data_IF_971067729129
#
_entry.id   IF_971067729129
#
_cell.length_a   1.000
_cell.length_b   1.000
_cell.length_c   1.000
_cell.angle_alpha   90.00
_cell.angle_beta   90.00
_cell.angle_gamma   90.00
#
_symmetry.space_group_name_H-M   'P 1'
#
loop_
_entity.id
_entity.type
_entity.pdbx_description
1 polymer ?
#
# COMPACT_ATOMS: atom_id res chain seq x y z
N UNK A 1 0.25 19.38 -10.10
CA UNK A 1 0.62 18.95 -8.48
C UNK A 1 1.08 17.64 -7.74
N UNK A 2 2.20 18.14 -7.75
CA UNK A 2 3.18 16.35 -7.18
C UNK A 2 1.88 15.66 -6.96
N UNK A 3 2.44 13.99 -7.17
CA UNK A 3 1.84 12.76 -6.46
C UNK A 3 2.37 12.61 -5.49
N UNK A 4 2.18 11.84 -4.53
CA UNK A 4 2.32 11.24 -3.19
C UNK A 4 2.01 9.97 -3.44
N UNK A 5 2.79 8.52 -2.53
CA UNK A 5 2.28 7.56 -2.49
C UNK A 5 2.29 7.13 -0.70
N UNK A 6 1.27 6.79 -0.36
CA UNK A 6 0.74 6.61 0.94
C UNK A 6 0.58 4.86 1.34
N UNK A 7 1.39 4.31 1.93
CA UNK A 7 1.71 2.83 1.51
C UNK A 7 1.55 2.38 3.43
N UNK A 8 0.56 1.65 3.28
CA UNK A 8 -0.11 0.94 4.42
C UNK A 8 0.97 -0.47 4.82
N UNK A 9 1.84 -0.77 6.10
CA UNK A 9 2.41 -1.84 6.52
C UNK A 9 1.54 -2.71 6.97
N UNK A 10 1.45 -3.79 6.96
CA UNK A 10 1.18 -5.01 7.68
C UNK A 10 1.90 -6.38 8.21
N UNK A 11 2.01 -6.80 9.65
CA UNK A 11 2.82 -7.87 9.99
C UNK A 11 2.88 -8.72 9.20
N UNK A 12 3.94 -10.31 9.45
CA UNK A 12 3.61 -10.90 8.78
C UNK A 12 2.71 -11.88 8.93
N UNK A 13 1.97 -11.75 10.59
CA UNK A 13 1.17 -12.69 10.52
C UNK A 13 -0.28 -12.34 11.01
N UNK A 14 -0.04 -10.74 9.96
CA UNK A 14 -1.49 -9.91 9.50
C UNK A 14 -2.90 -11.07 8.97
N UNK A 15 -3.75 -10.89 9.84
CA UNK A 15 -4.92 -12.03 9.66
C UNK A 15 -6.51 -10.70 9.34
N UNK A 16 -6.42 -10.26 8.18
CA UNK A 16 -7.64 -9.80 7.56
C UNK A 16 -8.87 -9.93 8.46
N UNK A 17 -9.18 -10.91 8.89
CA UNK A 17 -10.63 -11.14 9.95
C UNK A 17 -10.47 -10.32 10.90
N UNK A 18 -9.18 -10.05 11.49
CA UNK A 18 -9.16 -9.01 13.15
C UNK A 18 -9.64 -7.84 12.87
N UNK A 19 -9.56 -7.19 11.39
CA UNK A 19 -9.58 -5.33 10.85
C UNK A 19 -11.64 -5.89 11.32
N UNK A 20 -12.24 -4.55 12.54
CA UNK A 20 -13.11 -4.58 12.62
C UNK A 20 -14.33 -3.61 11.88
N UNK A 21 -15.32 -3.60 12.07
CA UNK A 21 -16.36 -3.25 11.03
C UNK A 21 -16.38 -1.59 10.93
N UNK A 22 -16.04 -1.13 11.97
CA UNK A 22 -15.91 0.23 12.46
C UNK A 22 -14.78 0.80 11.96
N UNK A 23 -13.08 -0.62 11.77
CA UNK A 23 -11.99 0.13 11.37
C UNK A 23 -12.52 -0.11 9.66
N UNK A 24 -13.33 -0.72 9.01
CA UNK A 24 -13.65 -1.16 7.12
C UNK A 24 -14.12 0.44 7.23
N UNK A 25 -15.36 0.82 8.16
CA UNK A 25 -16.40 2.04 8.11
C UNK A 25 -15.41 3.75 7.77
N UNK A 26 -14.60 3.49 8.81
CA UNK A 26 -13.51 4.37 8.63
C UNK A 26 -12.80 4.63 7.29
N UNK A 27 -12.24 3.62 6.89
CA UNK A 27 -11.42 3.63 5.94
C UNK A 27 -12.49 4.33 4.98
N UNK A 28 -13.44 3.54 4.84
CA UNK A 28 -14.29 3.56 3.49
C UNK A 28 -14.90 5.30 4.07
N UNK A 29 -15.16 6.11 4.70
CA UNK A 29 -15.49 7.24 5.19
C UNK A 29 -14.15 8.24 4.28
N UNK A 30 -13.12 7.68 4.58
CA UNK A 30 -11.74 8.58 4.29
C UNK A 30 -11.82 8.55 2.55
N UNK A 31 -11.93 7.44 2.57
CA UNK A 31 -12.18 7.49 0.77
C UNK A 31 -13.36 8.09 -0.16
N UNK A 32 -14.05 8.06 0.62
CA UNK A 32 -15.44 8.81 0.34
C UNK A 32 -14.83 10.25 0.10
N UNK A 33 -14.02 10.66 1.28
CA UNK A 33 -13.70 12.32 1.47
C UNK A 33 -12.36 12.39 0.69
N UNK A 34 -11.21 11.49 0.04
CA UNK A 34 -10.58 11.66 -1.07
C UNK A 34 -10.77 12.07 -2.25
N UNK A 35 -12.17 10.87 -2.54
CA UNK A 35 -12.73 11.29 -3.61
C UNK A 35 -13.07 12.24 -4.10
N UNK A 36 -14.40 13.18 -2.64
CA UNK A 36 -15.00 13.63 -3.05
C UNK A 36 -13.92 15.01 -3.46
N UNK A 37 -12.66 15.56 -2.92
CA UNK A 37 -11.94 16.03 -2.60
C UNK A 37 -10.92 16.23 -3.98
N UNK A 38 -10.87 15.19 -5.07
CA UNK A 38 -10.09 15.08 -6.04
C UNK A 38 -8.91 14.65 -5.69
N UNK A 39 -8.23 14.02 -4.70
CA UNK A 39 -7.00 14.11 -3.79
C UNK A 39 -6.58 12.40 -4.55
N UNK A 40 -7.69 11.91 -4.45
CA UNK A 40 -6.79 10.05 -4.95
C UNK A 40 -7.22 10.37 -6.37
N UNK A 41 -6.16 9.56 -6.76
CA UNK A 41 -5.90 8.87 -8.09
C UNK A 41 -5.65 7.93 -8.12
N UNK A 42 -5.80 7.08 -7.17
CA UNK A 42 -5.33 5.59 -7.65
C UNK A 42 -5.38 4.67 -5.77
N UNK A 43 -5.84 3.87 -5.57
CA UNK A 43 -5.92 2.96 -4.19
C UNK A 43 -6.09 1.76 -4.95
N UNK A 44 -5.66 0.65 -4.25
CA UNK A 44 -5.36 -0.88 -4.22
C UNK A 44 -5.30 -1.65 -3.14
N UNK A 45 -5.52 -2.78 -2.49
CA UNK A 45 -4.93 -3.62 -1.67
C UNK A 45 -4.09 -4.39 -2.21
N UNK A 46 -2.88 -5.40 -1.54
CA UNK A 46 -2.23 -5.92 -2.13
C UNK A 46 -2.04 -7.28 -1.23
N UNK A 47 -2.08 -8.07 -1.87
CA UNK A 47 -2.13 -9.79 -1.52
C UNK A 47 -1.10 -10.26 -0.49
N UNK A 48 -0.92 -11.04 0.50
CA UNK A 48 -0.34 -11.08 1.52
C UNK A 48 1.01 -11.65 1.07
N UNK A 49 1.83 -11.39 1.97
CA UNK A 49 3.33 -11.64 1.06
C UNK A 49 3.59 -12.67 1.13
N UNK A 50 3.02 -13.95 1.72
CA UNK A 50 2.97 -15.24 1.27
C UNK A 50 2.63 -15.85 -0.29
N UNK A 51 2.22 -14.78 -1.30
CA UNK A 51 2.06 -14.99 -2.34
C UNK A 51 2.81 -13.98 -3.21
N UNK A 52 3.59 -13.43 -2.39
CA UNK A 52 4.77 -12.50 -3.17
C UNK A 52 6.16 -13.36 -4.06
N UNK A 53 6.04 -12.81 -5.41
CA UNK A 53 7.28 -13.02 -5.83
C UNK A 53 8.38 -12.33 -6.05
N UNK A 54 9.67 -12.42 -6.02
CA UNK A 54 10.78 -11.04 -6.55
C UNK A 54 11.24 -11.75 -8.19
N UNK A 55 11.37 -11.16 -9.01
CA UNK A 55 12.41 -11.05 -9.87
C UNK A 55 13.71 -10.50 -9.54
N UNK A 56 14.50 -10.90 -9.78
CA UNK A 56 15.62 -10.41 -9.99
C UNK A 56 16.27 -10.76 -11.63
N UNK A 57 16.96 -9.98 -11.84
CA UNK A 57 18.20 -9.96 -12.94
C UNK A 57 19.17 -10.44 -12.37
N UNK A 58 19.99 -11.64 -13.17
CA UNK A 58 21.27 -11.86 -13.08
C UNK A 58 22.17 -11.31 -13.90
N UNK A 59 23.65 -10.96 -13.39
CA UNK A 59 24.82 -10.45 -13.96
C UNK A 59 24.92 -10.74 -15.71
N UNK A 60 24.41 -12.31 -16.27
CA UNK A 60 24.52 -12.79 -16.95
C UNK A 60 22.95 -12.71 -17.75
N UNK A 61 22.74 -11.66 -17.58
CA UNK A 61 21.41 -11.38 -18.21
C UNK A 61 19.71 -12.20 -18.36
N UNK A 62 20.04 -13.11 -17.49
CA UNK A 62 18.82 -14.18 -16.74
C UNK A 62 18.37 -13.29 -15.73
N UNK A 63 16.99 -14.20 -15.88
CA UNK A 63 15.73 -13.07 -14.25
C UNK A 63 15.79 -14.44 -13.81
N UNK A 64 16.07 -14.26 -12.48
CA UNK A 64 15.66 -15.30 -11.34
C UNK A 64 14.60 -14.72 -10.62
N UNK A 65 13.36 -16.09 -10.83
CA UNK A 65 11.88 -15.60 -9.77
C UNK A 65 12.26 -16.55 -8.39
N UNK A 66 11.98 -15.85 -7.91
CA UNK A 66 12.11 -16.86 -6.01
C UNK A 66 10.64 -16.90 -5.40
N UNK A 67 10.55 -17.04 -4.75
CA UNK A 67 8.70 -17.09 -3.45
C UNK A 67 9.28 -16.05 -2.62
N UNK A 68 8.61 -15.26 -2.44
CA UNK A 68 8.63 -14.26 -0.98
C UNK A 68 8.97 -12.92 -1.78
N UNK A 69 8.52 -11.74 -0.31
CA UNK A 69 9.13 -10.95 -1.10
C UNK A 69 10.50 -10.28 -0.86
N UNK A 70 11.72 -9.61 -1.84
CA UNK A 70 12.51 -9.19 -1.81
C UNK A 70 13.38 -9.16 -0.35
N UNK A 71 12.87 -8.80 0.69
CA UNK A 71 13.45 -8.45 1.73
C UNK A 71 12.84 -9.16 2.79
N UNK A 72 13.48 -10.09 3.41
CA UNK A 72 12.72 -10.34 4.97
C UNK A 72 12.44 -9.72 5.83
N UNK A 73 11.01 -8.80 5.75
CA UNK A 73 10.73 -7.94 7.18
C UNK A 73 9.86 -8.88 7.62
N UNK A 74 9.44 -8.35 9.08
CA UNK A 74 8.60 -8.52 9.60
C UNK A 74 7.07 -7.41 9.53
N UNK A 75 6.96 -7.04 8.39
CA UNK A 75 5.91 -6.22 7.85
C UNK A 75 6.09 -5.95 6.38
N UNK A 76 5.08 -6.04 5.83
CA UNK A 76 5.05 -5.60 4.28
C UNK A 76 4.27 -4.84 3.70
N UNK A 77 4.30 -4.37 2.61
CA UNK A 77 2.96 -3.61 2.36
C UNK A 77 1.71 -4.51 1.96
N UNK A 78 0.75 -3.59 2.36
CA UNK A 78 -0.69 -4.40 2.58
C UNK A 78 -1.53 -3.81 1.52
N UNK A 79 -1.34 -2.37 1.06
CA UNK A 79 -1.52 -1.59 0.28
C UNK A 79 -1.49 -0.16 0.04
N UNK A 80 -1.21 0.25 -0.71
CA UNK A 80 -1.54 2.18 -1.01
C UNK A 80 -2.02 2.86 -1.60
N UNK A 81 -2.03 3.65 -1.30
CA UNK A 81 -2.88 5.08 -2.22
C UNK A 81 -1.65 5.98 -2.87
N UNK A 82 -2.19 6.61 -4.40
CA UNK A 82 -1.65 7.94 -4.69
C UNK A 82 -2.76 8.72 -4.49
N UNK A 83 -1.93 9.40 -4.20
CA UNK A 83 -2.47 11.19 -3.78
C UNK A 83 -1.96 12.36 -4.65
N UNK A 84 -2.39 13.52 -4.94
CA UNK A 84 -2.02 14.46 -5.52
C UNK A 84 -2.46 15.63 -4.59
N UNK A 85 -0.89 16.31 -4.43
CA UNK A 85 -1.48 16.67 -3.57
C UNK A 85 -0.64 18.37 -3.64
N UNK A 86 -0.72 19.60 -3.21
CA UNK A 86 -0.20 21.01 -3.41
C UNK A 86 1.63 20.79 -2.79
N UNK A 87 1.56 19.87 -1.76
CA UNK A 87 2.75 19.58 -0.74
C UNK A 87 2.57 18.46 -0.28
N UNK A 88 3.76 18.30 0.88
CA UNK A 88 4.22 17.29 1.30
C UNK A 88 2.90 17.31 2.51
N UNK A 89 2.87 18.39 2.99
CA UNK A 89 2.08 18.83 4.35
C UNK A 89 1.10 18.41 4.04
N UNK A 90 0.30 18.63 2.68
CA UNK A 90 -1.19 18.59 2.41
C UNK A 90 -1.34 17.16 2.45
N UNK A 91 -0.66 16.48 1.96
CA UNK A 91 -0.18 14.78 1.24
C UNK A 91 -0.44 13.77 2.90
N UNK A 92 0.38 14.46 3.90
CA UNK A 92 0.59 14.07 5.34
C UNK A 92 -0.83 14.15 5.91
N UNK A 93 -1.49 16.09 5.48
CA UNK A 93 -2.52 16.14 6.28
C UNK A 93 -4.01 14.64 6.03
N UNK A 94 -3.74 14.47 4.46
CA UNK A 94 -4.84 12.99 4.04
C UNK A 94 -4.64 11.93 3.91
N UNK A 95 -3.11 11.53 4.87
CA UNK A 95 -2.76 10.30 5.40
C UNK A 95 -2.93 9.81 6.57
N UNK A 96 -3.57 10.33 7.52
CA UNK A 96 -4.36 10.11 8.44
C UNK A 96 -5.39 8.78 7.96
#
# INVERSE_FOLDING_TARGET
MPQYMVAVYHPDDFDPSTVTEATIEEIHALNRELIAAGVRKFACGISPASNAKTVRKQPDGTVLVTDGPYTETKEHIGGFRILEAANLVEALAWAR
#
